data_IF_088738656177
#
_entry.id   IF_088738656177
#
_cell.length_a   1.000
_cell.length_b   1.000
_cell.length_c   1.000
_cell.angle_alpha   90.00
_cell.angle_beta   90.00
_cell.angle_gamma   90.00
#
_symmetry.space_group_name_H-M   'P 1'
#
loop_
_entity.id
_entity.type
_entity.pdbx_description
1 polymer ?
#
# COMPACT_ATOMS: atom_id res chain seq x y z
N UNK A 1 -24.14 3.76 -14.41
CA UNK A 1 -23.18 4.01 -13.55
C UNK A 1 -22.01 4.65 -14.46
N UNK A 2 -21.46 5.98 -13.95
CA UNK A 2 -21.04 6.71 -14.44
C UNK A 2 -18.96 6.44 -14.68
N UNK A 3 -18.50 5.85 -15.50
CA UNK A 3 -17.55 5.77 -15.41
C UNK A 3 -16.26 6.80 -15.13
N UNK A 4 -15.29 6.56 -14.45
CA UNK A 4 -14.31 7.70 -13.68
C UNK A 4 -13.00 7.14 -14.56
N UNK A 5 -12.38 8.00 -15.15
CA UNK A 5 -10.83 7.86 -15.39
C UNK A 5 -9.93 8.53 -14.36
N UNK A 6 -9.17 7.49 -14.03
CA UNK A 6 -8.13 8.20 -12.26
C UNK A 6 -6.91 7.98 -13.29
N UNK A 7 -6.10 9.09 -13.38
CA UNK A 7 -5.15 9.01 -13.59
C UNK A 7 -4.13 9.88 -12.67
N UNK A 8 -3.30 8.69 -11.65
CA UNK A 8 -2.57 9.33 -10.75
C UNK A 8 -1.09 8.81 -10.43
N UNK A 9 -0.40 9.33 -10.54
CA UNK A 9 1.12 9.03 -10.22
C UNK A 9 1.47 7.92 -9.15
N UNK A 10 0.80 7.91 -8.45
CA UNK A 10 0.96 6.79 -7.15
C UNK A 10 -0.09 6.02 -7.36
N UNK A 11 0.60 4.66 -7.66
CA UNK A 11 0.00 3.60 -7.69
C UNK A 11 -0.97 2.98 -6.68
N UNK A 12 -0.66 3.51 -5.11
CA UNK A 12 -1.89 3.15 -4.35
C UNK A 12 -2.77 3.43 -4.96
N UNK A 13 -3.03 5.03 -5.28
CA UNK A 13 -4.31 5.27 -5.72
C UNK A 13 -5.28 4.23 -6.82
N UNK A 14 -4.40 3.86 -7.98
CA UNK A 14 -4.90 3.08 -9.28
C UNK A 14 -5.51 2.02 -8.57
N UNK A 15 -4.66 1.15 -7.70
CA UNK A 15 -4.94 -0.19 -7.30
C UNK A 15 -6.05 0.03 -5.93
N UNK A 16 -6.31 1.17 -5.03
CA UNK A 16 -7.42 1.44 -4.29
C UNK A 16 -8.70 1.47 -5.34
N UNK A 17 -8.87 2.36 -6.50
CA UNK A 17 -9.74 2.73 -7.38
C UNK A 17 -9.69 1.09 -7.98
N UNK A 18 -9.35 0.24 -8.33
CA UNK A 18 -9.45 -0.83 -8.97
C UNK A 18 -10.14 -2.16 -7.59
N UNK A 19 -9.71 -2.10 -6.47
CA UNK A 19 -9.90 -2.67 -5.43
C UNK A 19 -11.83 -2.07 -4.73
N UNK A 20 -11.82 -0.95 -5.23
CA UNK A 20 -13.21 -0.15 -5.08
C UNK A 20 -14.26 -1.17 -5.82
N UNK A 21 -14.11 -1.64 -7.01
CA UNK A 21 -14.94 -2.49 -7.68
C UNK A 21 -16.16 -1.33 -8.54
N UNK A 22 -15.60 0.06 -7.87
CA UNK A 22 -16.70 0.99 -8.66
C UNK A 22 -15.83 1.29 -10.34
N UNK A 23 -16.37 1.91 -10.94
CA UNK A 23 -16.52 1.90 -12.62
C UNK A 23 -15.30 2.86 -12.73
N UNK A 24 -13.82 2.43 -12.50
CA UNK A 24 -12.80 2.97 -12.86
C UNK A 24 -12.12 2.93 -14.30
N UNK A 25 -11.60 3.36 -14.88
CA UNK A 25 -10.15 3.59 -15.65
C UNK A 25 -9.18 4.03 -15.13
N UNK A 26 -7.60 3.51 -14.53
CA UNK A 26 -7.11 3.85 -14.27
C UNK A 26 -5.81 3.75 -15.28
N UNK A 27 -4.81 4.56 -14.97
CA UNK A 27 -3.37 4.86 -15.59
C UNK A 27 -2.54 5.99 -14.49
N UNK A 28 -1.51 5.41 -14.57
CA UNK A 28 -0.41 6.11 -14.60
C UNK A 28 0.54 6.98 -15.55
N UNK A 29 0.18 8.33 -15.02
CA UNK A 29 0.78 9.30 -16.32
C UNK A 29 2.07 9.00 -16.17
N UNK A 30 3.14 8.62 -15.86
CA UNK A 30 4.47 8.41 -16.39
C UNK A 30 4.94 6.90 -17.26
N UNK A 31 3.60 6.11 -16.97
CA UNK A 31 3.82 5.23 -17.88
C UNK A 31 3.16 5.14 -19.53
N UNK A 32 1.01 5.83 -18.75
CA UNK A 32 0.42 6.18 -20.32
C UNK A 32 1.11 6.71 -21.22
N UNK A 33 1.17 6.40 -22.88
CA UNK A 33 1.49 7.05 -23.58
C UNK A 33 0.24 8.15 -23.95
N UNK A 34 0.59 9.56 -24.12
CA UNK A 34 0.15 10.80 -24.06
C UNK A 34 -0.75 10.39 -25.55
N UNK A 35 -0.34 9.71 -27.11
CA UNK A 35 -0.30 9.75 -28.23
C UNK A 35 -1.36 9.02 -28.51
N UNK A 36 -0.60 7.93 -28.17
CA UNK A 36 -1.34 6.22 -28.78
C UNK A 36 -2.37 5.68 -27.41
N UNK A 37 -2.76 5.84 -25.87
CA UNK A 37 -2.86 5.17 -25.09
C UNK A 37 -4.39 5.85 -24.53
N UNK A 38 -3.92 7.68 -24.12
CA UNK A 38 -5.08 8.60 -23.56
C UNK A 38 -6.27 8.93 -23.85
N UNK A 39 -6.08 8.83 -25.93
CA UNK A 39 -7.31 9.12 -26.54
C UNK A 39 -8.28 7.85 -25.87
N UNK A 40 -7.77 6.38 -25.85
CA UNK A 40 -8.43 4.79 -25.69
C UNK A 40 -9.07 5.34 -24.12
N UNK A 41 -8.11 5.46 -22.83
CA UNK A 41 -8.38 5.80 -21.40
C UNK A 41 -9.39 6.78 -21.71
N UNK A 42 -9.97 8.13 -22.32
CA UNK A 42 -10.43 9.04 -22.20
C UNK A 42 -12.08 8.64 -23.17
N UNK A 43 -12.31 7.51 -23.89
CA UNK A 43 -13.39 7.08 -24.57
C UNK A 43 -14.14 6.65 -23.71
N UNK A 44 -15.08 7.22 -23.46
CA UNK A 44 -16.25 6.73 -22.70
C UNK A 44 -15.96 6.73 -20.80
N UNK A 45 -14.86 7.16 -20.49
CA UNK A 45 -15.07 7.93 -19.58
C UNK A 45 -16.10 9.33 -19.60
N UNK A 46 -16.64 9.36 -18.31
CA UNK A 46 -17.71 10.69 -18.14
C UNK A 46 -17.19 11.73 -16.94
N UNK A 47 -16.16 11.36 -16.73
CA UNK A 47 -15.35 12.44 -15.68
C UNK A 47 -13.52 11.74 -15.71
N UNK A 48 -13.30 12.96 -15.58
CA UNK A 48 -11.65 12.42 -15.42
C UNK A 48 -10.86 12.83 -13.82
N UNK A 49 -9.96 12.23 -13.31
CA UNK A 49 -9.49 12.87 -11.55
C UNK A 49 -8.05 12.67 -12.46
N UNK A 50 -7.40 13.58 -12.16
CA UNK A 50 -5.63 13.63 -12.78
C UNK A 50 -4.95 13.88 -11.01
N UNK A 51 -4.08 12.88 -10.55
CA UNK A 51 -3.46 13.21 -9.41
C UNK A 51 -1.69 13.09 -9.69
N UNK A 52 -1.27 14.86 -9.15
CA UNK A 52 0.48 14.56 -9.91
C UNK A 52 1.22 14.41 -8.79
N UNK A 53 2.06 13.98 -8.81
CA UNK A 53 3.74 14.63 -8.59
C UNK A 53 4.44 15.48 -8.93
N UNK A 54 5.13 16.52 -8.69
CA UNK A 54 5.66 17.68 -9.13
C UNK A 54 4.77 18.73 -10.17
N UNK A 55 3.76 19.11 -9.52
CA UNK A 55 2.30 19.67 -10.18
C UNK A 55 2.24 19.51 -11.83
N UNK A 56 1.87 20.87 -12.46
CA UNK A 56 1.46 20.87 -13.93
C UNK A 56 2.36 20.45 -14.37
N UNK A 57 3.60 21.13 -14.61
CA UNK A 57 4.85 20.25 -15.52
C UNK A 57 4.84 19.44 -15.85
N UNK A 58 4.98 17.97 -14.28
CA UNK A 58 4.99 16.90 -15.04
C UNK A 58 4.58 16.38 -15.93
N UNK A 59 3.11 16.77 -16.10
CA UNK A 59 2.19 16.02 -17.82
C UNK A 59 1.44 17.13 -18.00
N UNK A 60 2.20 18.25 -18.68
CA UNK A 60 1.52 19.13 -19.20
C UNK A 60 0.79 18.59 -20.83
N UNK A 61 1.53 17.81 -21.21
CA UNK A 61 0.70 17.46 -22.70
C UNK A 61 -0.39 16.51 -22.60
N UNK A 62 -0.35 15.48 -21.87
CA UNK A 62 -1.75 14.96 -20.81
C UNK A 62 -2.65 16.07 -20.52
N UNK A 63 -2.45 17.20 -19.78
CA UNK A 63 -3.27 17.72 -19.23
C UNK A 63 -4.27 18.38 -20.47
N UNK A 64 -3.43 18.88 -21.72
CA UNK A 64 -4.02 19.78 -22.63
C UNK A 64 -4.73 18.66 -23.53
N UNK A 65 -4.61 18.02 -23.56
CA UNK A 65 -5.72 16.53 -24.57
C UNK A 65 -6.72 16.69 -23.59
N UNK A 66 -6.59 16.57 -22.05
CA UNK A 66 -7.62 15.82 -21.35
C UNK A 66 -8.52 16.84 -21.66
N UNK A 67 -8.22 18.00 -21.03
CA UNK A 67 -8.96 19.06 -20.93
C UNK A 67 -9.80 19.28 -22.73
N UNK A 68 -8.76 19.20 -23.56
CA UNK A 68 -9.43 19.38 -25.42
C UNK A 68 -10.43 18.29 -25.63
N UNK A 69 -10.67 17.27 -24.63
CA UNK A 69 -11.89 16.60 -24.94
C UNK A 69 -13.03 16.40 -24.05
N UNK A 70 -13.00 17.61 -23.17
CA UNK A 70 -14.16 18.35 -23.06
C UNK A 70 -15.00 17.43 -22.42
N UNK A 71 -14.50 16.35 -21.40
CA UNK A 71 -14.82 15.60 -20.45
C UNK A 71 -14.58 16.34 -19.08
N UNK A 72 -15.93 16.79 -17.78
CA UNK A 72 -15.41 17.05 -16.37
C UNK A 72 -13.93 16.59 -16.60
N UNK A 73 -13.17 17.91 -15.54
CA UNK A 73 -11.76 16.93 -15.12
C UNK A 73 -11.44 17.81 -13.62
N UNK A 74 -11.11 17.02 -12.95
CA UNK A 74 -10.78 17.29 -11.78
C UNK A 74 -8.85 16.85 -11.44
N UNK A 75 -8.51 18.34 -11.05
CA UNK A 75 -6.63 18.17 -11.21
C UNK A 75 -6.50 18.46 -9.89
N UNK A 76 -5.30 17.49 -9.44
CA UNK A 76 -5.31 17.64 -7.98
C UNK A 76 -3.48 17.11 -7.50
N UNK A 77 -2.97 17.93 -6.47
CA UNK A 77 -1.27 18.12 -6.32
C UNK A 77 -1.49 16.31 -5.82
N UNK A 78 -0.37 15.52 -5.61
CA UNK A 78 0.07 14.29 -5.18
C UNK A 78 0.23 14.50 -4.17
N UNK A 79 0.47 15.24 -3.26
CA UNK A 79 0.71 15.61 -1.58
C UNK A 79 -0.79 15.80 -1.12
N UNK A 80 -1.20 16.21 0.45
CA UNK A 80 -2.45 16.64 1.26
C UNK A 80 -2.43 17.94 0.66
N UNK A 81 -1.21 18.61 0.80
CA UNK A 81 -1.75 20.44 0.53
C UNK A 81 -2.04 20.66 -0.75
N UNK A 82 -3.07 21.33 -0.70
CA UNK A 82 -3.98 21.92 -1.83
C UNK A 82 -2.89 22.86 -3.30
N UNK A 83 -2.89 21.90 -4.14
CA UNK A 83 -1.99 22.63 -5.76
C UNK A 83 -2.81 23.79 -6.24
N UNK A 84 -2.88 24.79 -5.51
CA UNK A 84 -3.43 26.11 -6.01
C UNK A 84 -3.74 26.08 -7.11
N UNK A 85 -2.29 26.12 -7.94
CA UNK A 85 -2.38 26.22 -9.50
C UNK A 85 -2.73 25.17 -10.15
N UNK A 86 -2.55 23.83 -9.89
CA UNK A 86 -3.47 22.47 -10.83
C UNK A 86 -4.86 22.97 -10.11
N UNK A 87 -5.76 22.94 -9.18
CA UNK A 87 -6.93 22.70 -9.19
C UNK A 87 -7.31 24.16 -9.55
N UNK A 88 -6.88 25.14 -9.66
CA UNK A 88 -7.54 26.28 -10.32
C UNK A 88 -7.97 25.99 -11.96
N UNK A 89 -7.22 24.41 -12.98
CA UNK A 89 -6.97 24.50 -14.40
C UNK A 89 -7.85 23.55 -14.07
N UNK A 90 -8.51 22.98 -13.12
CA UNK A 90 -9.82 22.07 -13.21
C UNK A 90 -11.17 22.57 -13.80
N UNK A 91 -11.95 21.78 -14.21
CA UNK A 91 -13.13 22.34 -15.01
C UNK A 91 -14.32 22.48 -14.35
N UNK A 92 -14.61 21.63 -13.11
CA UNK A 92 -15.34 21.49 -12.38
C UNK A 92 -15.35 22.61 -10.95
N UNK A 93 -16.76 23.11 -9.91
CA UNK A 93 -16.30 23.82 -9.29
C UNK A 93 -15.08 23.51 -8.08
N UNK A 94 -14.58 24.74 -7.78
CA UNK A 94 -13.90 24.42 -6.95
C UNK A 94 -13.71 23.73 -5.38
N UNK A 95 -15.41 24.11 -4.76
CA UNK A 95 -15.62 22.93 -4.06
C UNK A 95 -15.56 21.22 -3.86
N UNK A 96 -16.01 21.19 -5.35
CA UNK A 96 -15.96 19.76 -5.53
C UNK A 96 -14.46 19.38 -5.95
N UNK A 97 -13.79 20.18 -6.25
CA UNK A 97 -12.03 19.47 -6.66
C UNK A 97 -11.13 19.42 -4.49
N UNK A 98 -11.61 20.27 -4.37
CA UNK A 98 -11.51 20.24 -2.28
C UNK A 98 -12.10 18.84 -2.10
N UNK A 99 -13.61 18.69 -2.30
CA UNK A 99 -13.29 17.26 -1.94
C UNK A 99 -12.82 15.98 -2.34
N UNK A 100 -13.27 15.89 -3.58
CA UNK A 100 -12.41 14.99 -4.52
C UNK A 100 -10.92 14.48 -3.46
N UNK A 101 -9.72 15.94 -3.59
CA UNK A 101 -8.65 15.66 -2.58
C UNK A 101 -8.92 15.14 -1.02
N UNK A 102 -9.87 15.49 -0.89
CA UNK A 102 -10.76 15.37 1.00
C UNK A 102 -10.40 13.36 0.38
N UNK A 103 -11.13 12.65 -0.26
CA UNK A 103 -11.11 11.24 -0.84
C UNK A 103 -10.06 10.69 -0.83
N UNK A 104 -8.98 11.08 -1.50
CA UNK A 104 -7.90 10.85 -2.10
C UNK A 104 -6.36 10.94 -1.13
N UNK A 105 -6.93 11.99 -0.07
CA UNK A 105 -5.83 12.13 0.94
C UNK A 105 -5.89 11.02 1.86
N UNK A 106 -7.14 10.58 2.38
CA UNK A 106 -7.59 9.92 3.06
C UNK A 106 -7.49 8.20 2.38
N UNK A 107 -7.24 7.89 1.33
CA UNK A 107 -7.14 6.66 -0.12
C UNK A 107 -8.14 5.89 0.28
N UNK A 108 -7.59 4.76 0.12
CA UNK A 108 -8.47 3.38 0.86
C UNK A 108 -9.90 3.18 -0.11
N UNK A 109 -10.25 1.85 -0.72
CA UNK A 109 -11.06 1.32 -1.79
C UNK A 109 -12.83 1.73 -1.51
N UNK A 110 -12.87 2.08 -0.09
CA UNK A 110 -14.34 2.11 0.50
C UNK A 110 -14.50 3.68 -0.08
N UNK A 111 -13.38 4.62 0.24
CA UNK A 111 -12.92 6.55 -0.04
C UNK A 111 -13.29 6.27 -1.50
N UNK A 112 -12.47 5.14 -2.34
CA UNK A 112 -12.74 5.65 -3.83
C UNK A 112 -14.13 5.13 -4.47
N UNK A 113 -14.96 4.35 -3.84
CA UNK A 113 -16.29 3.91 -3.87
C UNK A 113 -17.04 4.98 -3.94
N UNK A 114 -16.86 5.61 -2.80
CA UNK A 114 -17.71 7.15 -2.59
C UNK A 114 -17.26 8.44 -3.41
N UNK A 115 -16.15 9.03 -3.69
CA UNK A 115 -15.41 9.36 -4.76
C UNK A 115 -15.87 8.96 -5.88
N UNK A 116 -16.46 7.81 -6.68
CA UNK A 116 -16.71 7.78 -7.69
C UNK A 116 -18.30 8.35 -7.60
N UNK A 117 -19.09 7.78 -6.43
CA UNK A 117 -20.68 8.36 -6.40
C UNK A 117 -20.48 9.72 -6.16
N UNK A 118 -19.97 10.40 -5.14
CA UNK A 118 -19.69 11.48 -5.57
C UNK A 118 -19.62 12.81 -6.62
N UNK A 119 -18.49 11.93 -7.49
CA UNK A 119 -18.39 13.19 -8.96
C UNK A 119 -19.40 12.52 -9.66
N UNK A 120 -19.65 11.44 -9.65
CA UNK A 120 -21.52 10.69 -10.70
C UNK A 120 -22.47 12.11 -10.09
N UNK A 121 -22.77 12.05 -8.97
CA UNK A 121 -23.98 12.99 -8.25
C UNK A 121 -23.22 14.34 -8.36
N UNK A 122 -22.80 15.28 -8.43
CA UNK A 122 -22.47 16.49 -8.40
C UNK A 122 -21.87 16.70 -9.21
N UNK A 123 -21.80 15.74 -10.32
CA UNK A 123 -20.94 16.68 -11.30
C UNK A 123 -22.06 15.61 -12.63
N UNK A 124 -22.49 14.94 -12.56
CA UNK A 124 -23.39 14.46 -13.54
C UNK A 124 -24.88 14.27 -12.91
N UNK A 125 -25.01 14.82 -11.95
CA UNK A 125 -26.45 14.84 -11.36
C UNK A 125 -27.07 13.44 -11.30
N UNK A 126 -26.33 12.36 -11.23
CA UNK A 126 -27.05 11.01 -11.67
C UNK A 126 -28.00 10.54 -9.93
N UNK A 127 -27.69 11.12 -8.74
CA UNK A 127 -28.67 10.68 -7.73
C UNK A 127 -28.12 9.14 -7.05
N UNK A 128 -27.08 8.91 -7.23
CA UNK A 128 -26.79 7.70 -6.45
C UNK A 128 -26.24 7.30 -4.56
N UNK A 129 -26.22 8.56 -4.75
CA UNK A 129 -26.12 9.12 -2.73
C UNK A 129 -24.41 8.62 -2.75
N UNK A 130 -24.05 9.48 -1.72
CA UNK A 130 -22.38 9.32 -1.50
C UNK A 130 -21.91 9.79 0.00
N UNK A 131 -21.59 9.11 0.91
CA UNK A 131 -20.98 9.20 2.13
C UNK A 131 -19.73 10.20 2.13
N UNK A 132 -19.54 10.52 3.04
CA UNK A 132 -18.41 11.62 3.29
C UNK A 132 -17.10 11.01 3.76
N UNK A 133 -15.61 11.06 3.15
CA UNK A 133 -14.43 10.98 3.41
C UNK A 133 -14.27 10.33 4.66
N UNK A 134 -13.87 9.08 4.74
CA UNK A 134 -13.84 8.05 5.92
C UNK A 134 -12.29 8.25 6.31
N UNK A 135 -11.99 8.59 7.68
CA UNK A 135 -10.69 9.14 7.77
C UNK A 135 -9.87 7.45 8.15
N UNK A 136 -9.19 7.16 7.36
CA UNK A 136 -8.13 5.83 7.80
C UNK A 136 -7.17 5.35 8.56
N UNK A 137 -7.43 4.67 9.19
CA UNK A 137 -6.47 4.75 10.61
C UNK A 137 -4.87 4.63 9.98
N UNK A 138 -4.35 4.70 10.89
CA UNK A 138 -2.79 5.09 11.11
C UNK A 138 -2.26 3.89 11.53
N UNK A 139 -3.14 3.07 11.77
CA UNK A 139 -2.47 1.65 11.91
C UNK A 139 -4.34 0.57 12.25
N UNK A 140 -4.00 -0.75 12.21
CA UNK A 140 -5.21 -1.35 12.54
C UNK A 140 -5.16 -2.74 12.37
N UNK A 141 -6.05 -3.74 12.13
CA UNK A 141 -6.01 -5.12 12.28
C UNK A 141 -6.92 -5.26 10.41
N UNK A 142 -5.87 -6.28 9.83
CA UNK A 142 -6.80 -6.25 8.17
C UNK A 142 -7.45 -7.44 8.62
N UNK A 143 -8.87 -7.18 7.95
CA UNK A 143 -9.92 -8.45 8.11
C UNK A 143 -10.46 -8.92 9.39
N UNK A 144 -11.07 -10.06 8.93
CA UNK A 144 -12.04 -10.95 10.74
C UNK A 144 -11.39 -11.72 10.31
N UNK A 145 -10.35 -12.55 11.04
CA UNK A 145 -10.21 -13.70 11.25
C UNK A 145 -10.53 -14.37 12.68
N UNK A 146 -10.95 -15.94 12.29
CA UNK A 146 -11.27 -16.25 13.48
C UNK A 146 -10.38 -16.84 14.69
N UNK A 147 -10.37 -16.15 15.97
CA UNK A 147 -9.64 -16.87 17.09
C UNK A 147 -10.02 -18.40 17.83
N UNK A 148 -8.92 -18.55 18.26
CA UNK A 148 -9.66 -20.29 18.60
C UNK A 148 -8.62 -19.94 19.74
N UNK A 149 -8.94 -20.07 21.03
CA UNK A 149 -8.17 -20.66 22.12
C UNK A 149 -7.45 -21.51 22.33
N UNK A 150 -6.29 -21.09 23.09
CA UNK A 150 -5.45 -22.49 23.13
C UNK A 150 -4.22 -22.51 22.01
N UNK A 151 -4.75 -21.96 20.53
CA UNK A 151 -3.44 -21.60 20.16
C UNK A 151 -3.04 -20.69 20.13
N UNK A 152 -1.39 -20.82 19.76
CA UNK A 152 -0.31 -19.63 20.05
C UNK A 152 -0.91 -18.52 18.56
N UNK A 153 -0.70 -17.44 18.82
CA UNK A 153 -1.33 -16.46 17.45
C UNK A 153 0.39 -16.08 16.68
N UNK A 154 0.12 -15.87 15.42
CA UNK A 154 1.46 -15.30 14.94
C UNK A 154 0.90 -13.84 14.24
N UNK A 155 1.32 -12.80 14.66
CA UNK A 155 1.29 -11.63 14.13
C UNK A 155 2.11 -11.35 12.70
N UNK A 156 1.35 -10.81 11.68
CA UNK A 156 1.59 -10.51 10.59
C UNK A 156 1.56 -8.98 10.35
N UNK A 157 3.08 -8.31 10.24
CA UNK A 157 2.90 -6.83 10.45
C UNK A 157 3.46 -6.70 8.66
N UNK A 158 2.35 -5.69 7.72
CA UNK A 158 2.54 -5.30 6.73
C UNK A 158 2.59 -3.58 6.75
N UNK A 159 2.59 -2.64 5.78
CA UNK A 159 2.59 -1.72 5.26
C UNK A 159 1.13 -1.14 5.21
N UNK A 160 0.75 0.09 5.65
CA UNK A 160 -0.32 0.72 5.41
C UNK A 160 -0.46 0.92 4.21
N UNK A 161 0.22 1.42 3.61
CA UNK A 161 -0.01 1.53 1.89
C UNK A 161 -0.80 0.42 1.43
N UNK A 162 -0.45 -0.85 1.63
CA UNK A 162 -0.74 -2.03 1.17
C UNK A 162 -2.12 -2.51 1.39
N UNK A 163 -2.80 -1.65 2.77
CA UNK A 163 -4.34 -1.60 3.33
C UNK A 163 -4.64 -0.60 2.44
N UNK A 164 -4.34 0.68 1.96
CA UNK A 164 -4.69 1.44 1.20
C UNK A 164 -5.11 1.26 -0.11
N UNK A 165 -4.12 0.38 -0.50
CA UNK A 165 -4.10 0.28 -2.39
C UNK A 165 -5.37 -1.01 -2.39
N UNK A 166 -5.49 -1.79 -1.09
CA UNK A 166 -6.37 -3.30 -1.41
C UNK A 166 -5.23 -4.41 -1.99
N UNK A 167 -4.16 -3.89 -1.85
CA UNK A 167 -3.05 -4.91 -2.34
C UNK A 167 -2.60 -5.47 -1.29
N UNK A 168 -3.30 -6.64 -0.80
CA UNK A 168 -3.21 -7.36 0.65
C UNK A 168 -3.53 -8.92 0.58
N UNK A 169 -3.82 -9.20 -0.68
CA UNK A 169 -3.26 -10.15 -0.95
C UNK A 169 -2.51 -11.74 -0.48
N UNK A 170 -1.46 -10.94 -0.61
CA UNK A 170 0.06 -11.82 0.34
C UNK A 170 0.11 -12.03 1.42
N UNK A 171 -0.58 -10.87 2.21
CA UNK A 171 -1.27 -11.12 3.76
C UNK A 171 -1.77 -11.93 3.61
N UNK A 172 -2.92 -12.42 2.93
CA UNK A 172 -4.53 -13.21 3.47
C UNK A 172 -3.39 -14.52 3.00
N UNK A 173 -2.55 -14.57 1.74
CA UNK A 173 -1.92 -15.83 1.72
C UNK A 173 -0.93 -16.73 2.78
N UNK A 174 -0.47 -16.02 3.44
CA UNK A 174 0.20 -15.77 4.67
C UNK A 174 -0.39 -16.47 6.02
N UNK A 175 -1.56 -15.34 6.11
CA UNK A 175 -2.37 -15.74 6.87
C UNK A 175 -3.00 -17.29 7.34
N UNK A 176 -3.21 -17.33 5.75
CA UNK A 176 -4.25 -18.60 5.54
C UNK A 176 -3.38 -20.11 5.80
N UNK A 177 -1.82 -19.52 5.50
CA UNK A 177 -0.62 -20.46 5.87
C UNK A 177 -0.59 -20.78 7.37
N UNK A 178 -0.63 -19.87 8.19
CA UNK A 178 -0.63 -20.17 9.13
C UNK A 178 -1.63 -20.49 10.33
N UNK A 179 -3.03 -20.06 9.55
CA UNK A 179 -4.20 -21.10 10.00
C UNK A 179 -4.08 -22.90 9.76
N UNK A 180 -3.97 -22.98 9.03
CA UNK A 180 -3.50 -24.21 7.90
C UNK A 180 -2.27 -24.88 8.96
N UNK A 181 -1.42 -23.96 10.36
CA UNK A 181 -0.92 -24.98 10.84
C UNK A 181 -1.08 -24.92 12.22
N UNK A 182 -2.43 -25.20 12.66
CA UNK A 182 -2.81 -24.38 13.93
C UNK A 182 -2.60 -23.57 14.80
N UNK A 183 -2.31 -22.19 14.39
CA UNK A 183 -2.35 -20.74 14.70
C UNK A 183 -3.21 -19.96 14.78
N UNK A 184 -3.48 -19.26 15.44
CA UNK A 184 -4.34 -17.91 14.91
C UNK A 184 -3.26 -16.61 13.73
N UNK A 185 -3.74 -16.39 13.00
CA UNK A 185 -2.68 -14.98 12.42
C UNK A 185 -3.95 -14.07 12.82
N UNK A 186 -2.94 -12.79 12.94
CA UNK A 186 -3.32 -11.34 13.21
C UNK A 186 -2.58 -11.28 12.35
N UNK A 187 -3.39 -10.36 11.13
CA UNK A 187 -2.63 -9.06 10.55
C UNK A 187 -2.43 -7.65 10.81
N UNK A 188 -1.82 -7.20 10.89
CA UNK A 188 -1.88 -5.78 11.31
C UNK A 188 -1.19 -5.04 10.14
N UNK A 189 -1.50 -3.49 9.96
CA UNK A 189 -0.66 -2.74 8.98
C UNK A 189 -0.40 -1.47 10.13
N UNK A 190 0.50 -1.10 9.50
CA UNK A 190 0.98 0.31 10.36
C UNK A 190 1.75 0.85 8.98
N UNK A 191 1.93 2.46 9.31
CA UNK A 191 2.56 3.56 8.35
C UNK A 191 3.80 3.47 8.65
N UNK A 192 4.44 3.39 9.85
CA UNK A 192 5.69 3.12 10.39
C UNK A 192 5.72 2.29 11.73
N UNK A 193 6.91 1.63 12.24
CA UNK A 193 7.13 1.17 13.41
C UNK A 193 7.86 2.05 14.54
N UNK A 194 8.67 3.21 13.70
CA UNK A 194 9.31 4.52 14.12
C UNK A 194 8.51 5.32 14.73
N UNK A 195 8.85 5.67 16.00
CA UNK A 195 7.42 6.36 16.82
C UNK A 195 6.41 6.24 16.99
N UNK A 196 5.53 5.00 16.45
CA UNK A 196 4.41 4.49 16.34
C UNK A 196 3.54 4.69 17.89
N UNK A 197 2.21 5.16 17.31
CA UNK A 197 1.22 4.81 18.47
C UNK A 197 1.68 3.80 19.72
N UNK A 198 1.04 4.00 20.91
CA UNK A 198 1.25 2.93 21.77
C UNK A 198 0.16 1.47 21.51
N UNK A 199 -0.84 1.94 21.15
CA UNK A 199 -1.97 1.13 20.77
C UNK A 199 -1.38 0.03 19.89
N UNK A 200 -0.34 0.77 18.78
CA UNK A 200 0.35 -0.56 17.67
C UNK A 200 0.49 -1.70 18.41
N UNK A 201 1.57 -1.45 19.71
CA UNK A 201 2.15 -2.00 20.40
C UNK A 201 1.16 -3.06 21.31
N UNK A 202 0.28 -2.45 21.81
CA UNK A 202 -0.83 -3.12 22.54
C UNK A 202 -1.23 -4.28 21.67
N UNK A 203 -1.25 -4.14 20.43
CA UNK A 203 -2.08 -5.10 19.23
C UNK A 203 -1.38 -5.44 19.00
N UNK A 204 0.10 -6.17 18.88
CA UNK A 204 1.29 -6.74 18.53
C UNK A 204 1.48 -7.62 19.62
N UNK A 205 1.72 -6.98 21.11
CA UNK A 205 1.65 -7.40 21.97
C UNK A 205 0.60 -8.97 22.65
N UNK A 206 -0.04 -9.09 21.61
CA UNK A 206 -0.99 -10.06 21.87
C UNK A 206 -0.38 -11.42 21.05
N UNK A 207 0.27 -11.47 20.51
CA UNK A 207 0.83 -12.26 19.35
C UNK A 207 2.26 -12.58 20.03
N UNK A 208 2.24 -14.34 19.87
CA UNK A 208 3.10 -14.97 20.52
C UNK A 208 4.88 -14.37 19.47
N UNK A 209 4.45 -14.32 18.70
CA UNK A 209 5.45 -14.27 17.66
C UNK A 209 4.88 -13.27 16.45
N UNK A 210 5.65 -12.51 15.65
CA UNK A 210 5.44 -11.57 14.42
C UNK A 210 6.54 -11.86 13.40
N UNK A 211 5.63 -12.01 12.13
CA UNK A 211 6.08 -11.62 10.89
C UNK A 211 6.08 -10.36 10.14
N UNK A 212 7.02 -9.74 10.34
CA UNK A 212 7.26 -8.19 10.10
C UNK A 212 8.08 -8.51 8.46
N UNK A 213 6.69 -7.40 7.83
CA UNK A 213 7.51 -6.87 6.03
C UNK A 213 7.67 -5.70 6.00
N UNK A 214 8.01 -4.78 7.21
CA UNK A 214 7.88 -3.47 7.24
C UNK A 214 9.18 -3.19 7.94
N UNK A 215 10.11 -2.47 7.79
CA UNK A 215 11.01 -2.08 8.14
C UNK A 215 10.59 -1.50 9.54
N UNK A 216 11.05 -1.72 10.35
CA UNK A 216 11.69 -0.96 12.04
C UNK A 216 11.92 -0.01 12.19
N UNK A 217 13.39 -0.24 12.10
CA UNK A 217 14.41 1.11 12.14
C UNK A 217 15.18 1.77 11.27
N UNK A 218 15.60 2.78 11.31
CA UNK A 218 15.81 3.93 9.83
C UNK A 218 15.86 5.07 10.77
N UNK A 219 17.16 5.52 11.81
CA UNK A 219 16.73 6.33 12.16
C UNK A 219 17.95 7.68 10.91
N UNK A 220 17.99 8.85 10.83
CA UNK A 220 18.54 9.47 9.98
C UNK A 220 19.92 9.88 9.88
N UNK A 221 20.29 8.79 10.86
CA UNK A 221 21.88 8.34 10.62
C UNK A 221 22.05 6.76 10.80
N UNK A 222 21.03 6.30 10.38
CA UNK A 222 21.01 4.46 10.18
C UNK A 222 22.14 4.23 9.37
N UNK A 223 22.52 5.36 8.04
CA UNK A 223 24.29 4.73 6.96
C UNK A 223 25.57 4.90 8.29
N UNK A 224 25.49 5.42 9.54
CA UNK A 224 26.49 6.05 10.09
C UNK A 224 26.64 4.17 11.43
N UNK A 225 25.46 4.01 10.98
CA UNK A 225 25.90 2.60 12.26
C UNK A 225 26.47 1.62 11.76
N UNK A 226 28.04 1.44 12.11
CA UNK A 226 28.81 0.59 12.14
C UNK A 226 29.63 -0.06 13.70
N UNK A 227 30.16 -0.80 13.44
CA UNK A 227 30.86 -1.61 15.04
C UNK A 227 31.70 -0.83 15.56
N UNK A 228 31.50 -0.36 16.64
CA UNK A 228 32.41 0.96 17.58
C UNK A 228 31.33 2.45 17.15
N UNK A 229 30.65 2.42 16.66
CA UNK A 229 29.69 3.81 16.63
C UNK A 229 28.72 4.27 17.69
N UNK A 230 28.10 5.17 18.01
CA UNK A 230 26.75 5.44 18.74
C UNK A 230 25.76 4.22 19.07
N UNK A 231 25.40 3.35 19.98
CA UNK A 231 24.54 2.46 19.23
C UNK A 231 23.47 3.10 19.71
N UNK A 232 23.40 4.35 20.11
CA UNK A 232 22.18 5.04 21.00
C UNK A 232 20.96 5.81 19.68
N UNK A 233 22.11 5.92 18.44
CA UNK A 233 20.91 6.28 17.56
C UNK A 233 20.19 5.20 16.62
N UNK A 234 19.90 3.80 16.96
CA UNK A 234 19.35 3.05 16.64
C UNK A 234 18.35 2.49 17.48
N UNK A 235 16.89 3.03 17.71
CA UNK A 235 16.03 2.73 18.81
C UNK A 235 15.02 1.82 18.34
N UNK A 236 15.61 -0.01 18.51
CA UNK A 236 14.62 -0.53 18.70
C UNK A 236 14.23 -1.25 19.61
N UNK A 237 13.74 0.14 20.70
CA UNK A 237 13.54 -0.66 22.45
C UNK A 237 11.64 -1.02 22.23
N UNK A 238 10.89 -0.25 21.26
CA UNK A 238 9.49 -0.70 21.47
C UNK A 238 9.63 -2.14 21.14
N UNK A 239 10.01 -2.82 20.06
CA UNK A 239 10.10 -3.98 19.93
C UNK A 239 10.49 -5.13 20.25
N UNK A 240 11.72 -4.51 20.90
CA UNK A 240 12.30 -5.86 22.15
C UNK A 240 11.46 -5.36 23.54
N UNK A 241 10.59 -4.83 23.66
CA UNK A 241 9.98 -4.62 24.72
C UNK A 241 8.52 -5.81 24.56
N UNK A 242 8.37 -5.77 23.76
CA UNK A 242 7.21 -6.98 23.24
C UNK A 242 7.97 -8.20 23.73
N UNK A 243 9.08 -8.64 23.39
CA UNK A 243 9.79 -9.80 23.97
C UNK A 243 9.83 -11.23 23.62
N UNK A 244 9.11 -10.66 22.14
CA UNK A 244 8.73 -12.21 20.54
C UNK A 244 9.56 -12.30 20.26
N UNK A 245 9.58 -13.89 19.46
CA UNK A 245 10.41 -13.66 18.66
C UNK A 245 9.60 -12.83 16.72
N UNK A 246 10.67 -11.95 16.62
CA UNK A 246 10.38 -11.19 15.09
C UNK A 246 10.96 -11.66 14.07
N UNK A 247 10.17 -12.20 13.25
CA UNK A 247 10.85 -12.57 11.84
C UNK A 247 10.57 -12.06 10.55
N UNK A 248 11.84 -11.63 10.01
CA UNK A 248 11.35 -10.88 8.79
C UNK A 248 11.10 -12.09 7.48
N UNK A 249 10.25 -11.46 7.23
CA UNK A 249 9.00 -11.71 5.77
C UNK A 249 9.49 -11.30 4.56
N UNK A 250 10.19 -11.97 3.36
CA UNK A 250 10.65 -11.45 2.58
C UNK A 250 10.01 -10.50 1.38
N UNK A 251 9.61 -9.18 1.25
CA UNK A 251 8.78 -9.32 0.07
C UNK A 251 9.81 -8.56 -1.49
N UNK A 252 9.82 -9.84 -2.30
CA UNK A 252 10.68 -9.34 -2.92
C UNK A 252 10.31 -7.81 -3.95
N UNK A 253 11.28 -7.23 -4.52
CA UNK A 253 10.94 -5.97 -5.45
C UNK A 253 11.14 -6.47 -6.64
N UNK A 254 11.59 -8.01 -7.00
CA UNK A 254 11.63 -8.49 -8.41
C UNK A 254 10.30 -9.33 -8.26
N UNK A 255 10.46 -9.96 -9.78
CA UNK A 255 9.32 -10.77 -10.19
C UNK A 255 9.74 -12.06 -9.51
N UNK A 256 8.61 -13.36 -8.93
CA UNK A 256 9.27 -14.86 -8.79
C UNK A 256 9.89 -15.29 -10.07
N UNK A 257 9.91 -15.27 -11.23
CA UNK A 257 10.51 -15.57 -12.46
C UNK A 257 11.94 -14.99 -12.52
N UNK A 258 12.23 -13.66 -12.35
CA UNK A 258 13.46 -13.64 -12.41
C UNK A 258 14.49 -14.01 -10.81
N UNK A 259 13.91 -14.00 -9.52
CA UNK A 259 14.13 -14.97 -8.44
C UNK A 259 14.85 -16.11 -9.01
N UNK A 260 14.04 -16.60 -9.56
CA UNK A 260 14.18 -18.53 -9.78
C UNK A 260 14.62 -18.07 -10.68
N UNK A 261 15.19 -17.31 -11.77
CA UNK A 261 16.33 -17.61 -12.03
C UNK A 261 17.72 -16.54 -12.06
N UNK A 262 18.35 -16.34 -11.22
CA UNK A 262 19.14 -15.21 -10.08
C UNK A 262 20.19 -16.64 -9.32
N UNK A 263 21.20 -16.46 -9.84
CA UNK A 263 22.36 -17.54 -8.94
C UNK A 263 22.44 -16.39 -7.07
N UNK A 264 21.92 -15.30 -7.23
CA UNK A 264 22.29 -14.20 -6.44
C UNK A 264 21.05 -14.22 -5.62
N UNK A 265 20.33 -14.57 -5.73
CA UNK A 265 18.96 -14.67 -5.11
C UNK A 265 17.98 -13.35 -4.53
N UNK A 266 18.71 -12.40 -4.36
CA UNK A 266 18.33 -11.55 -4.21
C UNK A 266 19.07 -10.22 -4.89
N UNK A 267 17.98 -9.06 -4.94
CA UNK A 267 18.92 -7.51 -5.75
C UNK A 267 19.69 -6.85 -4.98
N UNK A 268 20.90 -6.15 -5.08
CA UNK A 268 21.40 -5.51 -3.69
C UNK A 268 20.27 -4.67 -2.64
N UNK A 269 19.44 -3.94 -3.19
CA UNK A 269 18.41 -3.50 -2.78
C UNK A 269 17.77 -4.23 -1.61
N UNK A 270 16.97 -5.30 -2.23
CA UNK A 270 16.55 -6.42 -0.76
C UNK A 270 17.40 -6.79 -0.28
N UNK A 271 18.78 -7.12 -0.42
CA UNK A 271 19.52 -7.59 0.30
C UNK A 271 20.11 -6.36 1.48
N UNK A 272 20.08 -5.33 1.31
CA UNK A 272 20.22 -4.21 2.04
C UNK A 272 18.95 -4.08 2.89
N UNK A 273 17.94 -4.12 2.32
CA UNK A 273 16.51 -3.58 3.42
C UNK A 273 15.47 -4.79 3.58
N UNK A 274 16.05 -5.22 3.40
CA UNK A 274 15.42 -6.49 3.92
C UNK A 274 16.33 -7.64 4.69
N UNK A 275 17.10 -7.50 4.49
CA UNK A 275 18.19 -8.75 5.25
C UNK A 275 19.26 -7.50 6.09
N UNK A 276 20.11 -7.02 6.18
CA UNK A 276 21.04 -6.60 6.15
C UNK A 276 20.74 -5.38 7.26
N UNK A 277 19.61 -4.41 7.21
CA UNK A 277 19.04 -3.46 8.19
C UNK A 277 18.13 -4.30 9.08
N UNK A 278 17.24 -5.14 8.58
CA UNK A 278 16.67 -6.43 10.03
C UNK A 278 17.33 -6.61 10.72
N UNK A 279 18.34 -7.30 10.11
CA UNK A 279 19.62 -8.14 11.05
C UNK A 279 20.34 -7.05 12.14
N UNK A 280 20.09 -5.77 11.88
CA UNK A 280 20.80 -5.12 13.03
C UNK A 280 19.05 -4.61 14.01
N UNK A 281 18.20 -4.92 13.17
CA UNK A 281 17.12 -5.11 14.36
C UNK A 281 16.71 -6.08 15.17
N UNK A 282 17.70 -7.11 15.42
CA UNK A 282 17.90 -8.45 15.98
C UNK A 282 16.45 -9.06 15.61
N UNK A 283 16.08 -9.23 13.92
CA UNK A 283 15.33 -10.19 13.38
C UNK A 283 15.84 -11.39 12.86
N UNK A 284 14.65 -12.52 13.24
CA UNK A 284 15.33 -14.04 12.65
C UNK A 284 15.11 -13.24 10.81
N UNK A 285 16.15 -13.50 9.91
CA UNK A 285 15.46 -13.64 8.52
C UNK A 285 15.38 -14.92 7.69
N UNK A 286 14.06 -14.84 7.27
CA UNK A 286 13.35 -16.12 6.40
C UNK A 286 13.51 -16.20 5.35
N UNK A 287 12.46 -16.56 4.41
CA UNK A 287 12.82 -16.70 2.96
C UNK A 287 12.03 -15.26 2.00
N UNK A 288 11.95 -15.25 1.00
CA UNK A 288 11.33 -15.06 0.10
C UNK A 288 9.77 -15.62 -0.07
N UNK A 289 8.49 -15.09 0.28
CA UNK A 289 7.05 -15.30 0.24
C UNK A 289 6.25 -14.68 -0.59
N UNK A 290 6.57 -13.51 -0.61
CA UNK A 290 5.58 -12.39 -1.74
C UNK A 290 6.75 -11.98 -2.62
N UNK A 291 6.22 -11.92 -4.38
CA UNK A 291 7.11 -10.91 -5.70
C UNK A 291 6.63 -9.81 -5.85
N UNK A 292 6.89 -8.88 -6.11
CA UNK A 292 6.83 -7.98 -6.92
C UNK A 292 6.15 -8.26 -8.86
N UNK A 293 5.31 -8.50 -8.83
CA UNK A 293 4.53 -8.58 -10.27
C UNK A 293 3.67 -7.55 -11.16
N UNK A 294 3.76 -7.84 -12.69
CA UNK A 294 3.27 -7.08 -13.40
C UNK A 294 1.55 -7.47 -13.28
N UNK A 295 1.27 -6.37 -12.54
CA UNK A 295 -0.37 -6.71 -12.86
C UNK A 295 -1.41 -5.94 -13.60
N UNK A 296 -2.58 -6.32 -13.48
CA UNK A 296 -3.75 -5.60 -14.30
C UNK A 296 -3.17 -3.73 -14.65
N UNK A 297 -3.91 -3.70 -15.71
CA UNK A 297 -3.25 -2.39 -16.34
C UNK A 297 -2.29 -1.86 -15.31
N UNK A 298 -1.13 -2.30 -16.21
CA UNK A 298 0.31 -2.34 -15.80
C UNK A 298 0.47 -1.81 -14.30
N UNK A 299 -0.69 -1.94 -13.22
CA UNK A 299 -0.17 -1.91 -12.01
C UNK A 299 0.69 -2.65 -11.15
N UNK A 300 1.78 -2.53 -10.66
CA UNK A 300 2.89 -3.66 -9.79
C UNK A 300 1.88 -3.99 -8.64
N UNK A 301 1.90 -5.18 -8.48
CA UNK A 301 1.11 -5.83 -7.34
C UNK A 301 1.99 -6.51 -6.71
N UNK A 302 2.19 -7.26 -5.53
CA UNK A 302 2.72 -8.13 -4.63
C UNK A 302 1.68 -9.50 -4.40
N UNK A 303 2.48 -10.53 -5.14
CA UNK A 303 1.67 -11.97 -5.25
C UNK A 303 2.88 -13.26 -4.07
N UNK A 304 1.96 -13.48 -3.34
CA UNK A 304 2.40 -14.39 -2.51
C UNK A 304 2.80 -15.77 -3.47
N UNK A 305 4.15 -16.54 -3.43
CA UNK A 305 4.65 -18.01 -3.20
C UNK A 305 3.66 -18.41 -2.54
N UNK A 306 2.78 -19.33 -2.66
CA UNK A 306 1.91 -20.28 -1.03
C UNK A 306 2.40 -21.38 -0.69
N UNK A 307 3.77 -21.96 -1.46
CA UNK A 307 4.82 -22.77 -0.99
C UNK A 307 5.68 -21.99 0.05
N UNK A 308 6.40 -21.09 -0.55
CA UNK A 308 7.16 -20.21 0.58
C UNK A 308 6.46 -19.80 1.82
N UNK A 309 5.37 -18.98 1.53
CA UNK A 309 4.61 -18.60 2.11
C UNK A 309 4.10 -19.51 3.70
N UNK A 310 4.01 -21.00 3.13
CA UNK A 310 3.76 -21.74 4.45
C UNK A 310 4.92 -22.43 4.75
N UNK A 311 6.14 -22.22 3.71
CA UNK A 311 7.81 -22.55 4.77
C UNK A 311 7.89 -21.10 6.00
N UNK A 312 7.23 -20.01 5.81
CA UNK A 312 7.23 -18.62 6.76
C UNK A 312 6.38 -19.58 7.85
N UNK A 313 5.02 -19.39 7.60
CA UNK A 313 3.95 -19.71 8.51
C UNK A 313 4.67 -20.87 9.50
N UNK A 314 5.38 -22.00 8.65
CA UNK A 314 5.83 -22.81 9.25
C UNK A 314 7.16 -22.34 10.21
N UNK A 315 7.86 -21.58 10.21
CA UNK A 315 8.88 -20.92 11.06
C UNK A 315 8.52 -20.56 11.99
N UNK A 316 7.75 -19.10 12.03
CA UNK A 316 6.89 -18.25 12.71
C UNK A 316 5.97 -19.30 13.92
N UNK A 317 5.35 -19.92 13.17
CA UNK A 317 4.16 -21.12 14.64
C UNK A 317 5.01 -22.09 15.04
N UNK A 318 6.46 -22.61 14.55
CA UNK A 318 7.23 -23.47 15.50
C UNK A 318 8.03 -21.95 16.46
N UNK A 319 8.27 -20.78 16.41
CA UNK A 319 8.97 -20.00 17.66
C UNK A 319 7.45 -19.48 17.94
N UNK A 320 6.48 -19.20 17.69
CA UNK A 320 4.99 -19.46 18.73
C UNK A 320 5.18 -20.10 19.52
N UNK A 321 5.47 -21.46 19.83
CA UNK A 321 5.30 -22.43 20.45
C UNK A 321 6.85 -22.65 21.66
N UNK A 322 7.32 -22.02 21.49
CA UNK A 322 8.77 -22.23 22.43
C UNK A 322 8.32 -21.90 23.69
#
# INVERSE_FOLDING_TARGET
>A
MSTVLLLSTADTDLLAARASGAPYRIGNPTRVEVEGELPSLVEGADIAVVRLLGGKRAWEEGLRKLKASGIPTVLLGGESVPDAELMAESSVPAGVVAEALRYLVEGGPDNLTELARFLSDTVLLTGEGFEEPRKMPEYGVHGERAFVEGRPTVGVLFYRAHQLSGNTAFVDTLCDAIEARGANALAVYCGSLRGADAGLYEILGTADTLVATVLAAGGTHASEASAGGDEEAWDIGALADLNVPVLQGLCLTSSRSAWDASDAALSPMDAAMQVAIPEFDGRLITVPFSFKEQGPDEVPVYVADPERAARVAGIAVRHARL
#
